data_IF_726826167037
#
_entry.id   IF_726826167037
#
_cell.length_a   1.000
_cell.length_b   1.000
_cell.length_c   1.000
_cell.angle_alpha   90.00
_cell.angle_beta   90.00
_cell.angle_gamma   90.00
#
_symmetry.space_group_name_H-M   'P 1'
#
loop_
_entity.id
_entity.type
_entity.pdbx_description
1 polymer ?
#
# COMPACT_ATOMS: atom_id res chain seq x y z
N UNK A 1 -15.26 27.17 -16.55
CA UNK A 1 -14.85 27.15 -14.83
C UNK A 1 -13.79 25.57 -15.40
N UNK A 2 -12.60 26.30 -14.88
CA UNK A 2 -11.86 25.03 -15.21
C UNK A 2 -12.02 23.95 -13.58
N UNK A 3 -12.55 22.71 -13.69
CA UNK A 3 -12.49 21.98 -12.79
C UNK A 3 -10.82 21.34 -12.25
N UNK A 4 -10.41 21.49 -11.08
CA UNK A 4 -9.05 21.51 -10.70
C UNK A 4 -8.88 19.37 -11.39
N UNK A 5 -7.45 19.86 -11.59
CA UNK A 5 -7.27 18.53 -11.82
C UNK A 5 -7.39 17.46 -11.04
N UNK A 6 -7.19 18.38 -9.59
CA UNK A 6 -7.49 17.55 -8.65
C UNK A 6 -8.69 17.36 -7.73
N UNK A 7 -9.39 16.14 -7.37
CA UNK A 7 -10.14 16.37 -6.86
C UNK A 7 -10.59 16.42 -4.93
N UNK A 8 -11.73 17.17 -4.53
CA UNK A 8 -11.99 17.64 -3.32
C UNK A 8 -11.75 16.09 -2.92
N UNK A 9 -12.35 15.00 -3.45
CA UNK A 9 -12.67 13.50 -2.39
C UNK A 9 -11.80 12.42 -3.13
N UNK A 10 -10.69 12.60 -2.25
CA UNK A 10 -9.79 11.61 -2.96
C UNK A 10 -9.04 10.54 -1.65
N UNK A 11 -8.12 9.73 -1.95
CA UNK A 11 -7.82 9.25 -0.47
C UNK A 11 -8.36 7.85 -0.21
N UNK A 12 -8.06 7.10 0.86
CA UNK A 12 -8.65 6.29 1.00
C UNK A 12 -9.88 5.78 1.78
N UNK A 13 -10.28 6.99 1.33
CA UNK A 13 -12.04 7.07 1.57
C UNK A 13 -12.53 7.11 0.16
N UNK A 14 -12.05 6.50 -1.33
CA UNK A 14 -12.17 6.34 -2.53
C UNK A 14 -12.54 4.87 -2.47
N UNK A 15 -11.75 3.96 -1.72
CA UNK A 15 -12.41 2.61 -1.83
C UNK A 15 -13.79 2.76 -1.53
N UNK A 16 -14.26 1.21 -2.66
CA UNK A 16 -15.33 0.87 -2.46
C UNK A 16 -15.83 0.48 -0.96
N UNK A 17 -17.41 0.40 -0.71
CA UNK A 17 -17.84 0.05 0.78
C UNK A 17 -17.35 -1.05 0.66
N UNK A 18 -17.27 -2.04 1.33
CA UNK A 18 -17.37 -3.07 2.24
C UNK A 18 -18.41 -4.06 1.88
N UNK A 19 -19.26 -3.51 2.08
CA UNK A 19 -20.81 -4.34 2.04
C UNK A 19 -20.92 -4.55 -0.03
N UNK A 20 -20.40 -3.59 -1.10
CA UNK A 20 -20.48 -3.47 -2.20
C UNK A 20 -19.31 -4.43 -2.64
N UNK A 21 -18.52 -3.88 -2.00
CA UNK A 21 -17.45 -5.40 -2.32
C UNK A 21 -17.36 -6.55 -2.15
N UNK A 22 -17.54 -7.07 -0.86
CA UNK A 22 -18.22 -8.75 -0.38
C UNK A 22 -19.35 -8.93 -1.38
N UNK A 23 -20.57 -8.54 -2.16
CA UNK A 23 -21.33 -9.03 -2.93
C UNK A 23 -20.51 -9.00 -4.62
N UNK A 24 -19.76 -8.40 -4.84
CA UNK A 24 -18.60 -8.68 -5.83
C UNK A 24 -17.94 -9.42 -5.97
N UNK A 25 -17.19 -10.03 -4.96
CA UNK A 25 -16.18 -10.64 -4.46
C UNK A 25 -16.89 -12.05 -4.17
N UNK A 26 -18.22 -12.37 -4.10
CA UNK A 26 -18.85 -13.32 -4.20
C UNK A 26 -19.24 -13.98 -5.33
N UNK A 27 -18.82 -13.12 -6.72
CA UNK A 27 -19.28 -13.83 -7.53
C UNK A 27 -17.55 -14.32 -8.48
N UNK A 28 -16.38 -14.45 -7.46
CA UNK A 28 -15.10 -14.76 -7.98
C UNK A 28 -14.92 -15.97 -7.93
N UNK A 29 -14.56 -16.80 -8.79
CA UNK A 29 -14.05 -18.00 -8.78
C UNK A 29 -12.91 -18.11 -7.97
N UNK A 30 -12.00 -18.58 -6.99
CA UNK A 30 -11.06 -18.33 -6.19
C UNK A 30 -10.03 -19.40 -6.44
N UNK A 31 -10.35 -20.59 -7.80
CA UNK A 31 -9.90 -21.50 -7.87
C UNK A 31 -9.80 -22.76 -6.35
N UNK A 32 -8.72 -23.75 -7.06
CA UNK A 32 -8.65 -24.81 -5.82
C UNK A 32 -7.94 -23.80 -4.47
N UNK A 33 -8.11 -24.11 -3.42
CA UNK A 33 -7.01 -24.02 -2.18
C UNK A 33 -5.85 -24.66 -2.53
N UNK A 34 -4.87 -23.59 -2.40
CA UNK A 34 -3.76 -23.78 -2.50
C UNK A 34 -2.85 -23.32 -0.96
N UNK A 35 -2.33 -24.34 -0.45
CA UNK A 35 -2.21 -24.21 1.17
C UNK A 35 -0.40 -23.23 0.99
N UNK A 36 0.05 -22.65 0.30
CA UNK A 36 0.89 -21.59 0.31
C UNK A 36 0.60 -20.04 0.07
N UNK A 37 -1.15 -19.99 0.11
CA UNK A 37 -1.22 -18.72 -0.05
C UNK A 37 -1.74 -18.82 2.12
N UNK A 38 -0.73 -17.88 2.28
CA UNK A 38 -1.14 -18.09 3.97
C UNK A 38 -1.61 -17.01 4.27
N UNK A 39 -1.91 -15.74 3.30
CA UNK A 39 -2.73 -14.38 3.94
C UNK A 39 -3.83 -14.34 2.57
N UNK A 40 -4.66 -13.91 2.23
CA UNK A 40 -5.57 -13.88 1.09
C UNK A 40 -6.85 -13.31 1.46
N UNK A 41 -8.07 -13.31 0.19
CA UNK A 41 -9.55 -12.83 0.53
C UNK A 41 -9.97 -12.78 1.64
N UNK A 42 -9.84 -14.00 2.97
CA UNK A 42 -10.61 -14.77 3.64
C UNK A 42 -9.99 -13.87 5.03
N UNK A 43 -9.16 -13.13 4.90
CA UNK A 43 -8.59 -12.47 5.65
C UNK A 43 -9.03 -10.68 5.34
N UNK A 44 -8.90 -9.82 6.56
CA UNK A 44 -9.39 -8.54 5.83
C UNK A 44 -7.85 -7.95 6.53
N UNK A 45 -6.98 -8.79 5.32
CA UNK A 45 -5.70 -8.39 6.29
C UNK A 45 -4.96 -7.24 4.84
N UNK A 46 -4.22 -6.41 5.23
CA UNK A 46 -3.49 -5.39 4.35
C UNK A 46 -3.09 -6.06 3.04
N UNK A 47 -2.53 -7.09 2.77
CA UNK A 47 -2.01 -7.36 1.65
C UNK A 47 -2.02 -9.26 1.62
N UNK A 48 -1.81 -9.48 0.28
CA UNK A 48 -1.64 -10.82 0.37
C UNK A 48 0.24 -11.67 0.64
N UNK A 49 -0.24 -12.99 1.21
CA UNK A 49 1.00 -13.31 1.22
C UNK A 49 1.12 -14.86 1.02
N UNK A 50 2.30 -15.21 0.19
CA UNK A 50 2.31 -16.33 -0.42
C UNK A 50 3.43 -16.82 -0.49
N UNK A 51 3.65 -18.29 0.13
CA UNK A 51 5.08 -19.00 0.65
C UNK A 51 5.42 -19.25 -0.84
N UNK A 52 6.89 -19.15 -1.05
CA UNK A 52 7.81 -19.51 -2.43
C UNK A 52 8.52 -20.73 -1.56
N UNK A 53 9.02 -20.76 -0.60
CA UNK A 53 9.75 -21.55 0.20
C UNK A 53 9.21 -21.79 1.35
N UNK A 54 10.37 -22.73 2.44
CA UNK A 54 10.17 -22.45 3.51
C UNK A 54 10.14 -21.44 4.67
N UNK A 55 11.29 -20.34 3.99
CA UNK A 55 12.17 -19.17 4.59
C UNK A 55 11.72 -18.32 4.21
N UNK A 56 11.01 -18.07 2.81
CA UNK A 56 10.39 -16.87 2.18
C UNK A 56 8.95 -17.10 1.87
N UNK A 57 8.25 -16.15 2.02
CA UNK A 57 6.94 -15.64 1.72
C UNK A 57 7.13 -14.32 0.87
N UNK A 58 6.20 -13.96 -0.20
CA UNK A 58 6.35 -13.00 -0.94
C UNK A 58 4.69 -12.20 -0.69
N UNK A 59 5.12 -10.58 0.08
CA UNK A 59 4.06 -10.06 0.51
C UNK A 59 3.85 -9.02 -0.33
N UNK A 60 2.49 -9.26 -1.03
CA UNK A 60 2.01 -8.27 -1.97
C UNK A 60 0.83 -7.53 -1.94
N UNK A 61 0.96 -6.01 -2.41
CA UNK A 61 -0.61 -5.15 -2.09
C UNK A 61 -0.23 -4.35 -3.45
N UNK A 62 -1.43 -3.93 -3.55
CA UNK A 62 -1.43 -2.23 -4.37
C UNK A 62 -2.65 -1.34 -4.04
N UNK A 63 -2.28 -0.06 -4.07
CA UNK A 63 -2.79 0.77 -3.42
C UNK A 63 -2.85 1.82 -4.15
N UNK A 64 -3.34 2.82 -4.96
CA UNK A 64 -3.89 3.88 -5.97
C UNK A 64 -5.06 4.24 -5.84
N UNK A 65 -5.26 5.88 -5.91
CA UNK A 65 -6.36 6.35 -5.70
C UNK A 65 -6.23 8.12 -6.20
N UNK A 66 -7.34 8.63 -6.15
CA UNK A 66 -7.23 10.17 -6.90
C UNK A 66 -6.74 11.18 -5.56
N UNK A 67 -6.03 11.78 -6.29
CA UNK A 67 -5.75 13.01 -5.23
C UNK A 67 -6.58 14.07 -4.51
N UNK A 68 -5.98 13.49 -3.35
CA UNK A 68 -6.56 14.21 -1.54
C UNK A 68 -6.28 15.87 -1.39
N UNK A 69 -5.16 16.29 -1.85
CA UNK A 69 -4.76 17.68 -1.76
C UNK A 69 -4.50 17.92 -3.36
N UNK A 70 -3.89 19.48 -3.14
CA UNK A 70 -3.57 20.29 -4.37
C UNK A 70 -2.00 20.17 -4.80
N UNK A 71 -1.21 19.49 -3.64
CA UNK A 71 0.14 19.54 -3.91
C UNK A 71 0.61 18.65 -4.78
N UNK A 72 0.99 18.33 -5.94
CA UNK A 72 1.65 16.83 -6.53
C UNK A 72 2.41 16.16 -5.93
N UNK A 73 3.74 16.60 -5.38
CA UNK A 73 4.71 16.11 -5.03
C UNK A 73 4.18 15.05 -3.63
N UNK A 74 3.90 16.29 -2.57
CA UNK A 74 3.11 15.59 -1.73
C UNK A 74 1.99 14.83 -1.76
N UNK A 75 1.08 14.89 -2.70
CA UNK A 75 0.20 13.85 -2.79
C UNK A 75 0.72 12.03 -3.40
N UNK A 76 2.11 12.75 -4.22
CA UNK A 76 3.10 11.24 -4.69
C UNK A 76 3.50 10.70 -3.45
N UNK A 77 3.76 11.87 -2.23
CA UNK A 77 4.58 11.10 -1.27
C UNK A 77 3.53 10.04 -0.36
N UNK A 78 2.21 10.55 -0.10
CA UNK A 78 1.00 10.15 0.69
C UNK A 78 0.77 8.64 -0.17
N UNK A 79 0.24 8.90 -1.58
CA UNK A 79 0.08 7.45 -2.52
C UNK A 79 0.90 6.52 -2.17
N UNK A 80 2.56 6.61 -2.20
CA UNK A 80 3.39 5.44 -1.86
C UNK A 80 3.65 5.13 -0.51
N UNK A 81 3.44 6.18 0.79
CA UNK A 81 3.46 6.02 2.01
C UNK A 81 2.39 4.89 2.31
N UNK A 82 1.72 4.89 1.69
CA UNK A 82 -0.13 4.37 1.87
C UNK A 82 0.29 2.43 1.47
N UNK A 83 0.77 2.70 -0.11
CA UNK A 83 0.87 1.66 -0.16
C UNK A 83 1.82 0.33 0.15
N UNK A 84 3.54 1.13 0.43
CA UNK A 84 4.70 0.82 1.01
C UNK A 84 3.81 0.52 2.72
N UNK A 85 3.10 1.04 3.13
CA UNK A 85 2.56 0.39 5.18
C UNK A 85 1.93 -0.82 4.74
N UNK A 86 1.58 -1.20 3.83
CA UNK A 86 0.70 -2.85 3.78
C UNK A 86 1.77 -3.91 3.66
N UNK A 87 3.13 -3.77 3.28
CA UNK A 87 3.70 -4.88 3.38
C UNK A 87 4.51 -4.33 4.74
N UNK A 88 4.97 -3.62 5.64
CA UNK A 88 5.01 -3.40 7.04
C UNK A 88 4.49 -4.13 7.89
N UNK A 89 2.57 -4.21 7.80
CA UNK A 89 1.45 -4.27 8.32
C UNK A 89 1.79 -5.61 8.46
N UNK A 90 2.19 -6.65 7.41
CA UNK A 90 2.77 -8.17 7.39
C UNK A 90 3.77 -8.63 7.92
N UNK A 91 4.31 -7.66 8.31
CA UNK A 91 5.84 -7.75 9.30
C UNK A 91 6.73 -7.99 8.14
N UNK A 92 6.73 -8.13 6.71
CA UNK A 92 7.46 -7.77 5.59
C UNK A 92 8.35 -6.65 5.52
N UNK A 93 9.47 -7.21 4.70
CA UNK A 93 10.38 -6.00 3.65
C UNK A 93 10.15 -5.83 2.92
N UNK A 94 10.00 -4.36 2.38
CA UNK A 94 9.61 -4.15 1.12
C UNK A 94 11.02 -4.09 -0.06
N UNK A 95 10.75 -4.89 -1.16
CA UNK A 95 11.46 -5.09 -2.00
C UNK A 95 11.71 -4.51 -3.24
N UNK A 96 10.79 -4.50 -4.04
CA UNK A 96 10.50 -3.83 -4.91
C UNK A 96 9.23 -2.92 -5.45
N UNK A 97 8.60 -1.86 -6.11
CA UNK A 97 7.71 -1.25 -6.35
C UNK A 97 7.60 -1.01 -7.89
N UNK A 98 6.15 -0.83 -8.29
CA UNK A 98 5.67 -0.77 -9.66
C UNK A 98 4.63 0.63 -9.85
N UNK A 99 4.99 1.46 -10.48
CA UNK A 99 4.22 2.68 -10.39
C UNK A 99 2.64 2.44 -11.07
N UNK A 100 1.27 2.39 -10.60
CA UNK A 100 0.31 2.97 -11.17
C UNK A 100 0.09 4.39 -11.61
N UNK A 101 -0.22 4.67 -12.73
CA UNK A 101 -0.45 6.21 -13.15
C UNK A 101 -1.94 6.26 -14.16
N UNK A 102 -2.46 7.10 -13.81
CA UNK A 102 -3.65 7.37 -14.26
C UNK A 102 -3.75 8.90 -14.80
N UNK A 103 -3.21 9.63 -15.89
CA UNK A 103 -2.91 11.20 -16.51
C UNK A 103 -4.13 11.60 -17.23
N UNK A 104 -3.98 12.48 -17.62
CA UNK A 104 -4.76 12.99 -18.68
C UNK A 104 -3.47 13.55 -19.44
N UNK A 105 -3.11 13.03 -20.69
CA UNK A 105 -1.91 13.27 -21.33
C UNK A 105 -1.70 14.83 -22.01
N UNK A 106 -2.89 15.53 -22.38
CA UNK A 106 -3.29 16.53 -22.33
C UNK A 106 -3.12 18.21 -21.52
N UNK A 107 -2.53 17.66 -19.99
CA UNK A 107 -2.01 18.41 -18.99
C UNK A 107 -1.02 18.46 -18.87
N UNK A 108 -0.58 19.52 -17.75
CA UNK A 108 0.92 19.87 -17.79
C UNK A 108 1.81 18.87 -17.22
N UNK A 109 2.60 17.77 -17.93
CA UNK A 109 3.23 16.64 -17.33
C UNK A 109 4.61 17.17 -16.53
N UNK A 110 4.74 18.09 -16.04
CA UNK A 110 5.01 18.43 -14.88
C UNK A 110 4.74 18.68 -13.43
N UNK A 111 3.55 18.19 -13.51
CA UNK A 111 2.42 17.63 -12.31
C UNK A 111 2.52 16.73 -12.25
N UNK A 112 2.51 15.49 -13.18
CA UNK A 112 2.91 13.97 -13.50
C UNK A 112 4.36 14.00 -12.63
N UNK A 113 5.20 14.61 -12.72
CA UNK A 113 6.55 14.51 -12.65
C UNK A 113 6.91 14.55 -11.38
N UNK A 114 6.35 15.94 -10.86
CA UNK A 114 6.08 15.56 -9.60
C UNK A 114 5.31 14.57 -8.56
N UNK A 115 4.60 14.31 -8.72
CA UNK A 115 3.42 12.77 -8.33
C UNK A 115 4.77 12.20 -8.49
N UNK A 116 5.01 11.43 -8.90
CA UNK A 116 6.32 10.16 -9.11
C UNK A 116 7.24 10.45 -8.84
N UNK A 117 8.34 12.32 -8.87
CA UNK A 117 9.17 12.10 -7.86
C UNK A 117 8.66 12.11 -6.34
N UNK A 118 7.56 12.26 -5.79
CA UNK A 118 7.36 12.26 -4.31
C UNK A 118 7.15 10.33 -4.43
N UNK A 119 6.66 9.87 -5.44
CA UNK A 119 6.02 8.70 -4.63
C UNK A 119 7.65 7.80 -4.96
N UNK A 120 8.77 7.95 -5.85
CA UNK A 120 9.70 7.64 -6.00
C UNK A 120 10.83 7.61 -4.82
N UNK A 121 11.09 8.40 -4.06
CA UNK A 121 11.70 8.81 -2.54
C UNK A 121 11.29 8.40 -2.18
N UNK A 122 9.81 7.93 -1.88
CA UNK A 122 9.18 6.82 -0.49
C UNK A 122 10.03 5.92 -0.89
N UNK A 123 9.77 4.87 -2.39
CA UNK A 123 10.24 3.87 -2.55
C UNK A 123 11.51 3.85 -1.79
N UNK A 124 12.88 4.78 -2.17
CA UNK A 124 14.08 4.90 -2.06
C UNK A 124 14.30 5.45 -0.84
N UNK A 125 13.44 5.83 0.16
CA UNK A 125 14.02 5.74 2.02
C UNK A 125 13.56 4.34 2.28
N UNK A 126 12.61 3.76 1.84
CA UNK A 126 12.17 2.30 1.93
C UNK A 126 13.31 1.03 1.76
N UNK A 127 14.53 1.71 1.31
CA UNK A 127 15.48 0.73 0.79
C UNK A 127 15.29 -0.07 -0.71
N UNK A 128 14.59 -0.01 -1.01
CA UNK A 128 13.29 -0.75 -2.21
C UNK A 128 13.65 0.32 -3.27
N UNK A 129 13.31 -0.82 -4.63
CA UNK A 129 13.77 -0.23 -5.83
C UNK A 129 12.56 0.23 -6.64
N UNK A 130 12.47 0.89 -7.09
CA UNK A 130 11.50 1.29 -8.07
C UNK A 130 11.18 0.92 -9.64
N UNK A 131 10.90 -0.65 -10.01
CA UNK A 131 10.99 -0.84 -11.28
C UNK A 131 10.33 -0.88 -12.63
N UNK A 132 9.43 0.12 -12.85
CA UNK A 132 8.93 0.77 -13.39
C UNK A 132 7.32 0.73 -13.24
N UNK A 133 6.78 0.61 -14.19
CA UNK A 133 5.21 0.47 -13.88
C UNK A 133 4.13 0.60 -15.43
N UNK A 134 2.83 1.05 -14.99
CA UNK A 134 2.01 1.24 -16.00
C UNK A 134 1.43 2.75 -15.81
N UNK A 135 1.13 3.17 -17.14
CA UNK A 135 0.32 4.59 -17.18
C UNK A 135 -0.32 4.27 -18.56
N UNK A 136 -2.10 5.34 -17.95
CA UNK A 136 -3.20 5.43 -18.78
C UNK A 136 -3.41 6.71 -19.34
N UNK A 137 -3.89 7.09 -20.37
CA UNK A 137 -4.61 7.96 -20.47
C UNK A 137 -5.78 8.17 -19.56
N UNK A 138 -6.17 9.14 -18.81
CA UNK A 138 -7.29 9.30 -18.22
C UNK A 138 -7.64 10.53 -18.03
N UNK A 139 -8.97 10.86 -18.15
CA UNK A 139 -9.32 12.14 -17.60
C UNK A 139 -9.33 12.37 -16.18
N UNK A 140 -9.43 11.47 -15.55
CA UNK A 140 -9.08 12.02 -13.87
C UNK A 140 -7.95 11.05 -13.34
N UNK A 141 -7.22 11.81 -13.12
CA UNK A 141 -5.82 11.21 -12.10
C UNK A 141 -5.96 10.76 -11.19
N UNK A 142 -5.09 9.49 -11.15
CA UNK A 142 -5.04 8.50 -9.83
C UNK A 142 -3.64 8.08 -9.83
N UNK A 143 -3.07 7.65 -8.75
CA UNK A 143 -1.44 7.27 -8.89
C UNK A 143 -1.76 6.37 -7.56
N UNK A 144 -0.78 5.30 -7.59
CA UNK A 144 0.06 4.90 -6.33
C UNK A 144 0.77 3.66 -6.73
N UNK A 145 1.42 2.52 -5.93
CA UNK A 145 2.26 1.70 -6.45
C UNK A 145 1.39 0.23 -6.30
N UNK A 146 1.98 -0.73 -6.77
CA UNK A 146 1.96 -2.30 -6.61
C UNK A 146 3.09 -2.73 -5.89
N UNK A 147 3.65 -2.90 -4.56
CA UNK A 147 4.86 -3.32 -3.78
C UNK A 147 4.61 -4.61 -3.23
N UNK A 148 5.91 -5.00 -3.76
CA UNK A 148 6.59 -6.56 -3.23
C UNK A 148 7.14 -6.12 -2.17
N UNK A 149 6.82 -7.20 -0.97
CA UNK A 149 7.85 -7.51 0.01
C UNK A 149 8.36 -8.73 0.19
N UNK A 150 8.91 -9.51 1.10
CA UNK A 150 9.66 -10.32 1.58
C UNK A 150 9.42 -10.72 3.40
N UNK A 151 9.02 -11.56 3.37
CA UNK A 151 8.75 -12.17 4.88
C UNK A 151 9.10 -13.38 5.40
N UNK A 152 9.81 -14.10 6.62
CA UNK A 152 10.09 -14.98 6.78
C UNK A 152 8.25 -15.87 7.21
N UNK A 153 7.81 -17.33 6.83
CA UNK A 153 6.40 -17.77 6.70
C UNK A 153 5.94 -17.47 8.36
N UNK A 154 7.30 -17.75 9.23
CA UNK A 154 6.99 -18.18 10.74
C UNK A 154 6.75 -16.72 11.15
N UNK A 155 7.09 -15.31 10.68
CA UNK A 155 6.91 -14.27 10.84
C UNK A 155 6.25 -12.88 10.57
N UNK A 156 4.88 -13.47 9.95
CA UNK A 156 3.47 -13.09 9.26
C UNK A 156 3.00 -12.02 10.48
N UNK A 157 2.77 -11.16 10.24
CA UNK A 157 1.34 -10.43 11.58
C UNK A 157 0.10 -10.42 10.82
N UNK A 158 -0.65 -10.97 11.59
CA UNK A 158 -2.14 -11.47 10.90
C UNK A 158 -2.97 -10.43 12.07
N UNK A 159 -3.65 -9.96 11.55
CA UNK A 159 -5.33 -9.39 11.90
C UNK A 159 -6.04 -10.10 12.89
N UNK A 160 -6.30 -11.15 12.85
CA UNK A 160 -7.13 -12.09 13.02
C UNK A 160 -6.44 -11.83 14.52
N UNK A 161 -7.36 -11.30 15.46
CA UNK A 161 -8.15 -11.06 17.21
C UNK A 161 -6.64 -11.84 17.60
N UNK A 162 -6.07 -11.23 18.67
CA UNK A 162 -5.87 -12.22 19.69
C UNK A 162 -5.61 -13.80 19.93
N UNK A 163 -4.50 -14.19 19.53
CA UNK A 163 -3.58 -15.46 20.37
C UNK A 163 -2.48 -14.87 20.05
N UNK A 164 -2.14 -14.78 21.44
CA UNK A 164 -0.42 -14.39 21.57
C UNK A 164 0.12 -16.08 21.86
N UNK A 165 0.70 -16.54 20.21
CA UNK A 165 2.19 -17.78 20.46
C UNK A 165 3.63 -16.77 20.58
N UNK A 166 3.72 -17.04 21.83
CA UNK A 166 5.18 -16.66 22.27
C UNK A 166 6.19 -15.93 21.86
N UNK A 167 6.47 -14.75 21.18
CA UNK A 167 7.50 -14.25 20.66
C UNK A 167 7.90 -13.03 21.39
N UNK A 168 9.20 -13.03 22.41
CA UNK A 168 9.25 -11.59 23.16
C UNK A 168 9.77 -10.55 21.85
N UNK A 169 8.83 -9.64 21.90
CA UNK A 169 9.11 -8.71 20.59
C UNK A 169 9.74 -7.59 22.04
N UNK A 170 10.98 -6.98 21.99
CA UNK A 170 11.11 -5.75 22.55
C UNK A 170 10.34 -4.82 22.21
N UNK A 171 9.58 -3.72 23.00
CA UNK A 171 8.84 -2.94 22.52
C UNK A 171 10.27 -1.65 22.73
N UNK A 172 10.09 -1.30 21.54
CA UNK A 172 10.89 0.79 22.00
C UNK A 172 9.67 1.17 21.55
N UNK A 173 8.84 2.26 22.58
CA UNK A 173 8.55 3.06 22.71
C UNK A 173 8.38 3.79 24.19
N UNK A 174 9.17 3.90 24.80
CA UNK A 174 9.13 4.17 26.16
C UNK A 174 9.37 6.53 25.70
N UNK A 175 7.93 7.02 25.92
CA UNK A 175 8.14 8.06 26.33
C UNK A 175 8.29 8.63 27.16
N UNK A 176 9.38 9.68 27.19
CA UNK A 176 10.17 10.68 28.36
C UNK A 176 8.62 11.44 28.52
N UNK A 177 8.45 11.50 29.61
CA UNK A 177 7.41 12.33 30.85
C UNK A 177 8.57 12.78 31.76
N UNK A 178 9.05 13.92 31.36
CA UNK A 178 9.98 15.03 32.64
C UNK A 178 8.91 15.61 33.16
N UNK A 179 9.25 15.28 33.96
CA UNK A 179 8.40 16.27 35.75
C UNK A 179 9.40 17.58 36.18
N UNK A 180 9.01 18.68 36.25
CA UNK A 180 9.20 19.62 36.58
C UNK A 180 8.71 19.84 37.95
N UNK A 181 9.47 19.84 39.20
CA UNK A 181 9.48 20.27 40.66
C UNK A 181 10.84 21.03 40.60
N UNK A 182 9.97 21.77 41.55
CA UNK A 182 10.89 23.33 41.81
C UNK A 182 11.36 24.66 41.22
#
# INVERSE_FOLDING_TARGET
MAGGLFCSSGGCTAKLGPDILERVLSRIERGAADPNLLVGFDSSDDAAVYRVSDEVAVVQTLDFFPPMLEDPYVFGQIAATNALSDVYAMGGEVISALNIVCFPQDEDLNVLGEIMRGGSEKVVEAGAVLCGGHSINDKDVKYGLSVNGVVHPDRIYKNNGGQETGGKGHGILQSQQGSTEH
#
